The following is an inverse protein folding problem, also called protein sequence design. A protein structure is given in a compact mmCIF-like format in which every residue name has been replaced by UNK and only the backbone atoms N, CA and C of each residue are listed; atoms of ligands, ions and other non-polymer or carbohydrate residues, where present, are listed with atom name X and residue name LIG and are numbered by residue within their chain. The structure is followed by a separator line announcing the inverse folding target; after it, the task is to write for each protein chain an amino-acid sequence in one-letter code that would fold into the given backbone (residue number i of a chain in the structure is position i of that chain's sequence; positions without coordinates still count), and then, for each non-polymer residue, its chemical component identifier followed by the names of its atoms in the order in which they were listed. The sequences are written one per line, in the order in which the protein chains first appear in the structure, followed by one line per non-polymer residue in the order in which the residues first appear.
data_IF_466263903772
#
_entry.id   IF_466263903772
#
_cell.length_a   1.000
_cell.length_b   1.000
_cell.length_c   1.000
_cell.angle_alpha   90.00
_cell.angle_beta   90.00
_cell.angle_gamma   90.00
#
_symmetry.space_group_name_H-M   'P 1'
#
loop_
_entity.id
_entity.type
_entity.pdbx_description
1 polymer ?
#
# COMPACT_ATOMS: atom_id res chain seq x y z
N UNK A 1 -21.20 21.08 -36.86
CA UNK A 1 -19.45 20.38 -37.76
C UNK A 1 -18.53 20.19 -36.32
N UNK A 2 -18.31 19.63 -35.87
CA UNK A 2 -17.03 19.01 -35.05
C UNK A 2 -15.87 18.37 -35.62
N UNK A 3 -14.88 19.41 -35.46
CA UNK A 3 -13.46 19.11 -35.71
C UNK A 3 -12.30 19.26 -35.03
N UNK A 4 -11.90 17.48 -34.67
CA UNK A 4 -10.91 17.23 -34.02
C UNK A 4 -9.48 17.93 -33.79
N UNK A 5 -9.03 18.63 -32.51
CA UNK A 5 -7.72 18.86 -32.56
C UNK A 5 -6.97 17.82 -31.58
N UNK A 6 -6.30 17.25 -32.39
CA UNK A 6 -5.36 16.10 -31.71
C UNK A 6 -4.18 16.66 -31.17
N UNK A 7 -3.94 16.14 -29.90
CA UNK A 7 -3.13 16.23 -29.40
C UNK A 7 -1.78 15.77 -29.30
N UNK A 8 -1.17 16.50 -30.05
CA UNK A 8 0.35 16.06 -30.28
C UNK A 8 1.41 15.85 -29.21
N UNK A 9 1.38 15.06 -28.67
CA UNK A 9 2.20 14.32 -27.39
C UNK A 9 2.24 12.87 -27.94
N UNK A 10 4.37 12.65 -28.57
CA UNK A 10 4.77 11.27 -28.75
C UNK A 10 4.28 10.52 -27.73
N UNK A 11 3.57 9.38 -27.62
CA UNK A 11 3.28 8.49 -26.20
C UNK A 11 4.59 8.05 -26.43
N UNK A 12 4.94 8.51 -24.26
CA UNK A 12 5.94 7.93 -24.04
C UNK A 12 6.13 6.55 -23.46
N UNK A 13 6.76 6.19 -23.86
CA UNK A 13 6.39 4.66 -23.54
C UNK A 13 7.36 4.51 -22.53
N UNK A 14 6.93 3.45 -21.26
CA UNK A 14 7.40 3.29 -19.98
C UNK A 14 7.57 1.94 -20.17
N UNK A 15 8.96 1.71 -19.55
CA UNK A 15 9.66 -0.27 -19.21
C UNK A 15 9.06 -0.08 -17.81
N UNK A 16 9.58 -1.20 -17.47
CA UNK A 16 9.27 -1.93 -16.01
C UNK A 16 10.38 -0.96 -15.27
N UNK A 17 10.36 -0.35 -14.14
CA UNK A 17 10.72 0.21 -13.41
C UNK A 17 11.43 1.45 -13.74
N UNK A 18 10.83 1.76 -14.43
CA UNK A 18 10.71 3.65 -15.37
C UNK A 18 9.49 4.26 -14.09
N UNK A 19 9.99 5.71 -13.84
CA UNK A 19 8.80 6.36 -14.00
C UNK A 19 9.55 7.98 -14.56
N UNK A 20 8.39 8.35 -14.43
CA UNK A 20 8.21 10.16 -15.34
C UNK A 20 8.15 10.97 -14.58
N UNK A 21 8.48 12.08 -13.89
CA UNK A 21 8.00 13.03 -13.55
C UNK A 21 7.95 14.18 -14.06
N UNK A 22 6.47 14.62 -13.83
CA UNK A 22 5.98 15.70 -15.07
C UNK A 22 5.94 16.98 -14.39
N UNK A 23 6.64 17.77 -14.14
CA UNK A 23 6.75 19.24 -13.85
C UNK A 23 5.27 20.19 -14.22
N UNK A 24 4.24 20.11 -13.98
CA UNK A 24 2.98 20.86 -14.61
C UNK A 24 3.30 22.30 -13.80
N UNK A 25 4.08 22.86 -14.66
CA UNK A 25 4.40 24.28 -15.03
C UNK A 25 3.09 25.18 -14.54
N UNK A 26 2.70 25.57 -13.34
CA UNK A 26 1.77 26.50 -13.02
C UNK A 26 1.42 27.52 -13.96
N UNK A 27 0.17 27.71 -14.68
CA UNK A 27 -0.03 28.37 -15.70
C UNK A 27 0.35 30.10 -15.71
N UNK A 28 0.59 30.16 -14.33
CA UNK A 28 0.63 31.98 -14.27
C UNK A 28 2.32 32.04 -13.45
N UNK A 29 3.18 32.61 -14.54
CA UNK A 29 4.24 33.54 -14.33
C UNK A 29 4.46 33.71 -15.79
N UNK A 30 4.20 35.37 -16.08
CA UNK A 30 5.06 35.85 -17.18
C UNK A 30 6.39 36.19 -16.58
N UNK A 31 7.19 35.25 -16.43
CA UNK A 31 8.90 36.11 -16.06
C UNK A 31 9.75 34.99 -16.80
N UNK A 32 11.04 35.51 -17.59
CA UNK A 32 12.05 34.51 -18.38
C UNK A 32 12.22 33.46 -17.78
N UNK A 33 11.86 32.33 -18.31
CA UNK A 33 12.39 30.52 -17.65
C UNK A 33 14.33 30.39 -17.48
N UNK A 34 14.89 31.16 -16.05
CA UNK A 34 15.84 30.61 -16.51
C UNK A 34 16.50 29.07 -16.61
N UNK A 35 17.51 28.99 -17.48
CA UNK A 35 17.43 27.76 -17.93
C UNK A 35 17.47 26.17 -16.65
N UNK A 36 16.67 25.45 -16.70
CA UNK A 36 16.84 24.35 -15.63
C UNK A 36 18.18 23.80 -14.94
N UNK A 37 18.70 23.72 -13.95
CA UNK A 37 19.74 23.03 -13.58
C UNK A 37 19.81 22.09 -14.36
N UNK A 38 21.27 21.82 -14.63
CA UNK A 38 21.30 20.45 -15.20
C UNK A 38 21.10 18.84 -14.07
N UNK A 39 20.31 18.15 -14.36
CA UNK A 39 20.19 17.15 -13.75
C UNK A 39 21.53 16.62 -12.54
N UNK A 40 21.48 16.62 -11.35
CA UNK A 40 22.68 16.21 -10.46
C UNK A 40 22.62 14.46 -10.18
N UNK A 41 23.25 13.95 -10.80
CA UNK A 41 22.81 12.06 -10.40
C UNK A 41 23.65 11.78 -9.04
N UNK A 42 23.12 11.85 -8.14
CA UNK A 42 23.78 11.58 -6.66
C UNK A 42 23.45 9.57 -6.31
N UNK A 43 24.42 9.42 -6.28
CA UNK A 43 24.58 7.80 -5.99
C UNK A 43 23.64 7.22 -4.56
N UNK A 44 22.28 6.38 -5.15
CA UNK A 44 21.68 6.50 -3.29
C UNK A 44 22.31 5.29 -2.99
N UNK A 45 22.81 4.75 -1.75
CA UNK A 45 23.30 3.69 -1.49
C UNK A 45 22.34 2.74 -1.24
N UNK A 46 23.08 0.92 -1.39
CA UNK A 46 21.75 0.10 -1.54
C UNK A 46 21.04 -0.26 -0.76
N UNK A 47 21.60 0.25 0.67
CA UNK A 47 20.23 0.10 1.91
C UNK A 47 19.31 1.09 1.51
N UNK A 48 19.43 2.08 1.02
CA UNK A 48 18.39 3.30 1.08
C UNK A 48 17.19 3.15 -0.15
N UNK A 49 18.11 2.03 -1.28
CA UNK A 49 17.34 1.41 -2.38
C UNK A 49 16.67 0.41 -1.56
N UNK A 50 17.19 -0.69 -1.02
CA UNK A 50 16.08 -1.87 -0.33
C UNK A 50 15.17 -1.31 0.60
N UNK A 51 15.42 -0.26 1.36
CA UNK A 51 14.45 0.22 2.06
C UNK A 51 13.62 0.98 1.41
N UNK A 52 13.73 1.53 0.19
CA UNK A 52 12.68 2.30 -0.62
C UNK A 52 11.98 1.17 -1.65
N UNK A 53 12.64 0.06 -1.87
CA UNK A 53 12.29 -1.26 -2.58
C UNK A 53 11.06 -1.84 -1.37
N UNK A 54 11.46 -2.13 0.10
CA UNK A 54 10.85 -2.74 1.09
C UNK A 54 9.04 -3.18 1.03
N UNK A 55 8.73 -2.05 0.64
CA UNK A 55 7.08 -1.69 -0.25
C UNK A 55 6.48 -2.69 -1.47
N UNK A 56 6.88 -3.15 -2.17
CA UNK A 56 7.22 -4.19 -2.94
C UNK A 56 7.36 -5.14 -2.69
N UNK A 57 8.49 -5.72 -2.24
CA UNK A 57 8.70 -7.26 -1.43
C UNK A 57 7.64 -7.97 -1.08
N UNK A 58 6.75 -7.15 -0.36
CA UNK A 58 6.09 -7.34 1.02
C UNK A 58 4.71 -7.03 1.23
N UNK A 59 3.95 -6.72 0.46
CA UNK A 59 2.56 -6.42 0.40
C UNK A 59 1.80 -7.26 0.10
N UNK A 60 0.81 -7.59 1.22
CA UNK A 60 -0.58 -8.26 1.05
C UNK A 60 -1.58 -7.35 0.18
N UNK A 61 -2.12 -8.01 -0.61
CA UNK A 61 -3.44 -6.82 -1.53
C UNK A 61 -4.64 -7.44 -0.90
N UNK A 62 -5.69 -7.37 -0.95
CA UNK A 62 -7.15 -8.11 -1.11
C UNK A 62 -8.06 -7.36 -1.21
N UNK A 63 -8.99 -7.83 -1.99
CA UNK A 63 -10.09 -7.54 -2.86
C UNK A 63 -10.96 -8.80 -2.41
N UNK A 64 -12.34 -7.78 -1.55
CA UNK A 64 -13.05 -8.41 -0.64
C UNK A 64 -13.06 -9.67 0.14
N UNK A 65 -11.75 -9.96 0.95
CA UNK A 65 -11.37 -11.32 0.73
C UNK A 65 -11.77 -11.46 2.25
N UNK A 66 -12.38 -13.05 2.05
CA UNK A 66 -12.43 -13.20 3.85
C UNK A 66 -11.41 -13.10 4.78
N UNK A 67 -12.34 -12.65 5.59
CA UNK A 67 -11.23 -12.18 7.21
C UNK A 67 -10.54 -13.40 7.30
N UNK A 68 -10.91 -14.55 7.54
CA UNK A 68 -10.61 -15.95 7.58
C UNK A 68 -8.88 -16.19 7.12
N UNK A 69 -9.50 -16.03 5.69
CA UNK A 69 -7.96 -16.25 4.50
C UNK A 69 -7.35 -15.07 4.31
N UNK A 70 -7.42 -13.99 4.76
CA UNK A 70 -6.86 -13.16 5.04
C UNK A 70 -5.82 -13.41 6.73
N UNK A 71 -6.43 -13.77 7.67
CA UNK A 71 -5.59 -14.30 8.96
C UNK A 71 -4.82 -15.41 8.17
N UNK A 72 -5.45 -16.35 7.44
CA UNK A 72 -4.47 -17.35 7.08
C UNK A 72 -3.24 -17.01 6.54
N UNK A 73 -3.10 -15.96 5.39
CA UNK A 73 -1.92 -15.15 4.60
C UNK A 73 -1.22 -14.83 5.78
N UNK A 74 -1.31 -14.13 6.81
CA UNK A 74 -0.61 -13.31 7.94
C UNK A 74 -0.20 -14.58 8.73
N UNK A 75 -1.11 -15.23 8.96
CA UNK A 75 0.09 -16.58 10.26
C UNK A 75 1.03 -17.43 9.86
N UNK A 76 0.68 -17.63 8.08
CA UNK A 76 1.82 -18.40 7.75
C UNK A 76 2.89 -17.58 7.14
N UNK A 77 2.80 -16.01 7.85
CA UNK A 77 4.57 -15.59 6.94
C UNK A 77 4.73 -14.94 8.66
N UNK A 78 3.55 -14.80 9.75
CA UNK A 78 3.92 -14.47 10.84
C UNK A 78 4.24 -15.11 12.27
N UNK A 79 5.24 -15.36 13.08
CA UNK A 79 5.41 -15.49 14.59
C UNK A 79 4.26 -15.52 15.06
N UNK A 80 3.13 -14.35 15.03
CA UNK A 80 2.25 -13.89 16.07
C UNK A 80 1.28 -14.41 15.02
N UNK A 81 0.11 -15.16 16.07
CA UNK A 81 -1.10 -15.65 14.98
C UNK A 81 -2.08 -14.96 15.69
N UNK A 82 -2.92 -14.91 14.82
CA UNK A 82 -3.86 -14.22 14.52
C UNK A 82 -5.29 -15.55 14.96
N UNK A 83 -6.21 -15.43 15.74
CA UNK A 83 -7.47 -16.56 15.53
C UNK A 83 -8.35 -16.03 16.02
N UNK A 84 -9.50 -16.16 15.10
CA UNK A 84 -10.76 -16.09 15.34
C UNK A 84 -11.19 -16.51 16.79
N UNK A 85 -11.79 -16.24 17.05
CA UNK A 85 -12.30 -15.77 18.67
C UNK A 85 -13.97 -16.56 18.51
N UNK A 86 -14.47 -15.80 17.59
CA UNK A 86 -15.77 -15.52 16.87
C UNK A 86 -15.96 -16.15 15.21
N UNK A 87 -16.51 -17.48 14.92
CA UNK A 87 -16.50 -17.70 13.88
C UNK A 87 -17.25 -16.80 12.55
N UNK A 88 -18.61 -16.24 13.40
CA UNK A 88 -19.16 -15.43 12.60
C UNK A 88 -18.56 -13.78 11.70
N UNK A 89 -17.34 -13.77 12.28
CA UNK A 89 -16.63 -12.80 11.48
C UNK A 89 -15.53 -13.08 10.30
N UNK A 90 -15.38 -14.83 10.21
CA UNK A 90 -14.79 -15.30 9.13
C UNK A 90 -14.63 -14.81 7.28
N UNK A 91 -16.29 -15.32 7.53
CA UNK A 91 -16.90 -14.33 5.93
C UNK A 91 -16.98 -12.82 5.57
N UNK A 92 -16.33 -12.10 6.95
CA UNK A 92 -16.46 -10.81 6.75
C UNK A 92 -15.50 -10.52 5.56
N UNK A 93 -15.93 -9.66 4.52
CA UNK A 93 -14.84 -9.13 3.48
C UNK A 93 -13.49 -8.00 3.73
N UNK A 94 -12.42 -8.85 3.30
CA UNK A 94 -11.94 -7.25 4.07
C UNK A 94 -10.48 -7.28 2.59
N UNK A 95 -10.86 -5.65 2.33
CA UNK A 95 -9.82 -5.06 1.20
C UNK A 95 -8.71 -4.25 1.69
N UNK A 96 -7.84 -3.98 0.98
CA UNK A 96 -6.92 -3.08 1.17
C UNK A 96 -5.89 -3.29 1.09
N UNK A 97 -4.69 -3.00 1.04
CA UNK A 97 -2.82 -3.08 1.33
C UNK A 97 -2.65 -3.03 2.32
N UNK A 98 -1.42 -4.26 3.16
CA UNK A 98 -1.48 -4.56 3.92
C UNK A 98 0.04 -4.58 3.54
N UNK A 99 1.20 -4.22 4.62
CA UNK A 99 2.84 -4.96 4.89
C UNK A 99 2.03 -6.63 5.43
N UNK A 100 3.04 -7.22 4.72
CA UNK A 100 2.83 -9.02 4.81
C UNK A 100 3.29 -9.39 6.63
N UNK A 101 4.34 -8.44 7.02
CA UNK A 101 4.97 -8.45 8.28
C UNK A 101 4.22 -7.30 9.40
N UNK A 102 3.10 -6.48 9.10
CA UNK A 102 2.73 -5.65 10.12
C UNK A 102 1.45 -5.86 10.34
N UNK A 103 1.51 -7.19 11.14
CA UNK A 103 0.32 -8.13 12.16
C UNK A 103 -0.35 -6.66 12.93
N UNK A 104 0.50 -5.82 13.56
CA UNK A 104 0.05 -4.86 14.51
C UNK A 104 -0.53 -3.73 13.80
N UNK A 105 -0.12 -3.52 12.71
CA UNK A 105 -0.93 -2.33 12.04
C UNK A 105 -2.52 -3.03 11.46
N UNK A 106 -2.30 -3.91 11.22
CA UNK A 106 -3.70 -4.71 10.78
C UNK A 106 -4.72 -5.02 11.56
N UNK A 107 -3.83 -5.39 13.09
CA UNK A 107 -5.09 -5.44 14.42
C UNK A 107 -5.45 -4.32 14.46
N UNK A 108 -4.84 -3.03 14.87
CA UNK A 108 -5.09 -1.67 14.91
C UNK A 108 -5.95 -1.11 13.96
N UNK A 109 -6.29 -1.63 12.79
CA UNK A 109 -6.83 -1.20 11.50
C UNK A 109 -8.44 -2.33 12.17
N UNK A 110 -8.34 -3.63 12.55
CA UNK A 110 -9.42 -4.36 12.64
C UNK A 110 -10.01 -3.62 14.09
N UNK A 111 -9.70 -3.20 15.31
CA UNK A 111 -9.89 -2.58 16.32
C UNK A 111 -10.57 -1.50 15.92
N UNK A 112 -9.84 -0.37 14.96
CA UNK A 112 -10.05 0.82 14.91
C UNK A 112 -11.89 1.12 14.07
N UNK A 113 -12.11 -0.19 13.49
CA UNK A 113 -13.18 -0.71 12.49
C UNK A 113 -14.56 -0.75 13.55
N UNK A 114 -14.48 -0.78 15.06
CA UNK A 114 -15.45 -0.84 15.90
C UNK A 114 -16.50 -2.02 15.88
N UNK A 115 -15.77 -3.22 14.67
CA UNK A 115 -16.81 -4.04 14.77
C UNK A 115 -16.04 -5.36 15.11
N UNK A 116 -14.46 -5.31 15.34
CA UNK A 116 -14.16 -6.27 16.12
C UNK A 116 -13.02 -5.75 17.45
N UNK A 117 -13.27 -6.57 18.43
CA UNK A 117 -12.30 -6.33 19.59
C UNK A 117 -11.37 -7.30 19.45
N UNK A 118 -10.01 -7.00 19.68
CA UNK A 118 -8.88 -7.72 19.96
C UNK A 118 -8.53 -7.69 21.54
N UNK A 119 -8.17 -9.06 21.48
CA UNK A 119 -7.97 -9.46 23.08
C UNK A 119 -6.07 -10.29 22.44
N UNK A 120 -5.44 -10.16 22.90
CA UNK A 120 -4.34 -10.35 23.51
C UNK A 120 -4.14 -11.45 24.31
N UNK A 121 -3.73 -12.71 24.00
CA UNK A 121 -3.77 -14.12 25.01
C UNK A 121 -2.22 -13.76 25.73
N UNK A 122 -1.00 -14.21 24.42
CA UNK A 122 0.23 -13.93 25.06
C UNK A 122 1.08 -13.12 24.19
N UNK A 123 2.01 -13.20 24.13
CA UNK A 123 2.97 -12.35 23.32
C UNK A 123 2.73 -12.64 21.65
N UNK A 124 2.89 -13.86 21.45
CA UNK A 124 2.32 -14.67 19.59
C UNK A 124 1.25 -15.00 19.58
N UNK A 125 -0.35 -14.76 20.17
CA UNK A 125 -1.31 -14.79 20.38
C UNK A 125 -2.38 -13.81 20.57
N UNK A 126 -2.87 -13.54 18.95
CA UNK A 126 -4.05 -12.75 18.90
C UNK A 126 -5.37 -12.77 19.29
N UNK A 127 -6.43 -12.53 19.55
CA UNK A 127 -8.00 -13.36 19.27
C UNK A 127 -8.73 -11.90 19.36
N UNK A 128 -9.34 -12.03 18.18
CA UNK A 128 -10.39 -11.58 17.10
C UNK A 128 -11.65 -11.92 17.23
N UNK A 129 -12.42 -10.58 18.58
CA UNK A 129 -14.13 -11.28 18.71
C UNK A 129 -14.87 -10.06 18.13
N UNK A 130 -16.16 -10.40 18.04
CA UNK A 130 -16.96 -9.59 17.55
C UNK A 130 -17.49 -8.46 18.50
N UNK A 131 -17.23 -6.78 18.02
CA UNK A 131 -17.22 -5.72 18.92
C UNK A 131 -18.66 -6.09 19.64
N UNK A 132 -18.87 -5.77 20.55
CA UNK A 132 -20.31 -6.22 21.66
C UNK A 132 -21.22 -4.87 21.73
#
# INVERSE_FOLDING_TARGET
SALRQAISGSPTFLSVNERTVIFLASEKSAFPIPSAPSPIVEAVASEAIREALSWQERKLVFAETPLRDVIAQFNRRNRVQLILGDASLGERPVGGTFAADNVEGFVRLLEGSGTITVERRDEMTVILRAAR
#
